data_IF_930329596757
#
_entry.id   IF_930329596757
#
_cell.length_a   1.000
_cell.length_b   1.000
_cell.length_c   1.000
_cell.angle_alpha   90.00
_cell.angle_beta   90.00
_cell.angle_gamma   90.00
#
_symmetry.space_group_name_H-M   'P 1'
#
loop_
_entity.id
_entity.type
_entity.pdbx_description
1 polymer ?
#
# COMPACT_ATOMS: atom_id res chain seq x y z
N UNK A 1 14.61 -17.62 6.16
CA UNK A 1 15.60 -17.18 7.15
C UNK A 1 14.37 -16.36 8.42
N UNK A 2 13.86 -16.84 9.64
CA UNK A 2 12.98 -15.77 9.74
C UNK A 2 13.27 -14.34 10.93
N UNK A 3 12.27 -13.25 10.63
CA UNK A 3 13.04 -12.16 11.05
C UNK A 3 13.38 -12.43 13.02
N UNK A 4 14.23 -11.41 13.26
CA UNK A 4 14.17 -11.24 14.44
C UNK A 4 13.69 -10.94 15.32
N UNK A 5 12.64 -10.25 14.70
CA UNK A 5 11.40 -9.97 15.60
C UNK A 5 9.64 -10.59 15.52
N UNK A 6 9.16 -10.62 16.52
CA UNK A 6 8.03 -11.37 16.46
C UNK A 6 6.74 -11.01 14.92
N UNK A 7 6.65 -9.35 14.79
CA UNK A 7 5.62 -8.85 13.80
C UNK A 7 6.76 -8.39 12.82
N UNK A 8 5.89 -7.17 12.54
CA UNK A 8 7.19 -6.54 11.50
C UNK A 8 8.45 -6.07 11.65
N UNK A 9 9.63 -6.47 11.21
CA UNK A 9 10.64 -6.17 11.68
C UNK A 9 10.89 -4.40 11.23
N UNK A 10 11.50 -3.77 12.36
CA UNK A 10 11.15 -2.39 12.60
C UNK A 10 12.80 -1.79 11.64
N UNK A 11 12.97 -2.63 11.36
CA UNK A 11 14.90 -1.80 10.30
C UNK A 11 14.39 -1.82 9.13
N UNK A 12 12.87 -2.42 8.65
CA UNK A 12 12.38 -2.78 7.05
C UNK A 12 11.92 -1.37 6.99
N UNK A 13 12.02 -0.25 7.62
CA UNK A 13 10.97 1.02 7.33
C UNK A 13 12.14 2.72 6.85
N UNK A 14 12.84 1.89 7.39
CA UNK A 14 13.80 3.05 7.28
C UNK A 14 14.84 2.18 5.87
N UNK A 15 15.13 0.83 5.96
CA UNK A 15 15.85 0.23 4.89
C UNK A 15 15.35 0.23 3.64
N UNK A 16 14.59 -0.45 3.51
CA UNK A 16 13.87 -1.60 2.30
C UNK A 16 12.37 -1.51 2.06
N UNK A 17 11.78 -0.13 2.77
CA UNK A 17 9.84 0.01 2.44
C UNK A 17 9.76 -0.38 1.17
N UNK A 18 10.22 0.43 0.43
CA UNK A 18 9.69 -0.04 -1.03
C UNK A 18 9.99 -1.27 -1.92
N UNK A 19 11.02 -2.13 -1.16
CA UNK A 19 10.74 -3.83 -1.66
C UNK A 19 10.15 -4.38 -0.98
N UNK A 20 10.25 -4.14 0.45
CA UNK A 20 9.14 -4.66 1.45
C UNK A 20 7.22 -4.63 0.74
N UNK A 21 7.18 -3.35 0.50
CA UNK A 21 5.78 -2.79 0.09
C UNK A 21 5.60 -3.77 -0.91
N UNK A 22 6.41 -3.26 -1.94
CA UNK A 22 6.02 -4.29 -3.00
C UNK A 22 6.08 -5.85 -3.23
N UNK A 23 7.11 -6.40 -2.17
CA UNK A 23 6.83 -7.81 -2.05
C UNK A 23 5.73 -8.51 -0.89
N UNK A 24 5.31 -7.45 -0.24
CA UNK A 24 4.08 -7.42 0.72
C UNK A 24 2.91 -7.87 -0.30
N UNK A 25 3.32 -6.92 -1.22
CA UNK A 25 1.44 -7.16 -2.23
C UNK A 25 1.48 -8.00 -2.88
N UNK A 26 2.19 -8.82 -3.25
CA UNK A 26 2.67 -10.08 -4.08
C UNK A 26 1.99 -10.70 -3.75
N UNK A 27 2.96 -11.28 -2.19
CA UNK A 27 2.53 -12.12 -1.24
C UNK A 27 0.98 -12.32 -0.68
N UNK A 28 0.82 -11.16 -0.76
CA UNK A 28 -0.97 -10.67 -0.52
C UNK A 28 -1.93 -11.09 -1.27
N UNK A 29 -1.54 -11.11 -2.83
CA UNK A 29 -2.12 -11.09 -4.20
C UNK A 29 -2.30 -13.47 -4.09
N UNK A 30 -1.11 -13.75 -4.06
CA UNK A 30 -0.70 -15.49 -3.79
C UNK A 30 -1.68 -15.89 -3.02
N UNK A 31 -1.86 -15.24 -1.65
CA UNK A 31 -2.60 -16.39 -1.01
C UNK A 31 -3.77 -15.78 -1.40
N UNK A 32 -4.30 -14.39 -1.53
CA UNK A 32 -5.56 -14.20 -1.84
C UNK A 32 -6.12 -14.95 -3.28
N UNK A 33 -5.41 -15.08 -4.29
CA UNK A 33 -6.00 -15.39 -4.75
C UNK A 33 -6.16 -17.32 -5.03
N UNK A 34 -5.07 -17.90 -4.19
CA UNK A 34 -5.38 -19.01 -3.77
C UNK A 34 -6.67 -19.69 -3.40
N UNK A 35 -6.94 -18.73 -2.19
CA UNK A 35 -8.07 -18.64 -1.47
C UNK A 35 -9.31 -18.62 -2.14
N UNK A 36 -9.77 -17.95 -2.94
CA UNK A 36 -10.56 -16.89 -3.25
C UNK A 36 -10.81 -17.64 -4.83
N UNK A 37 -9.92 -17.90 -6.04
CA UNK A 37 -10.55 -18.71 -7.28
C UNK A 37 -11.27 -19.80 -7.41
N UNK A 38 -12.12 -20.04 -8.18
CA UNK A 38 -12.28 -19.81 -9.07
C UNK A 38 -13.25 -18.53 -8.89
N UNK A 39 -14.09 -18.09 -7.65
CA UNK A 39 -15.03 -16.86 -7.65
C UNK A 39 -14.88 -15.63 -7.55
N UNK A 40 -13.05 -15.54 -7.18
CA UNK A 40 -12.83 -13.85 -7.22
C UNK A 40 -11.69 -14.07 -8.00
N UNK A 41 -11.59 -13.12 -8.64
CA UNK A 41 -9.92 -12.37 -9.18
C UNK A 41 -9.11 -11.26 -8.33
N UNK A 42 -8.17 -11.39 -8.02
CA UNK A 42 -6.84 -10.49 -7.43
C UNK A 42 -6.41 -9.66 -7.97
N UNK A 43 -6.65 -8.86 -8.56
CA UNK A 43 -5.74 -8.11 -9.03
C UNK A 43 -4.54 -6.96 -8.52
N UNK A 44 -3.91 -7.08 -8.60
CA UNK A 44 -3.07 -5.21 -8.62
C UNK A 44 -2.72 -4.31 -9.09
N UNK A 45 -3.48 -3.36 -9.19
CA UNK A 45 -3.42 -1.98 -9.53
C UNK A 45 -2.47 -0.84 -9.45
N UNK A 46 -1.85 -0.34 -10.23
CA UNK A 46 -1.31 0.89 -9.86
C UNK A 46 -2.08 2.34 -10.32
N UNK A 47 -2.85 2.97 -9.67
CA UNK A 47 -2.67 4.21 -9.68
C UNK A 47 -1.74 5.76 -9.65
N UNK A 48 -1.79 6.25 -10.89
CA UNK A 48 -0.90 7.34 -11.26
C UNK A 48 -1.70 8.96 -10.61
N UNK A 49 -1.03 9.20 -9.60
CA UNK A 49 -1.35 10.89 -9.04
C UNK A 49 -0.77 11.21 -9.88
N UNK A 50 -1.18 12.37 -10.59
CA UNK A 50 -0.59 13.26 -10.95
C UNK A 50 -0.83 14.87 -10.39
N UNK A 51 0.45 15.42 -9.78
CA UNK A 51 0.50 16.51 -9.06
C UNK A 51 -0.07 17.69 -10.01
N UNK A 52 -0.85 18.51 -9.88
CA UNK A 52 -1.09 19.40 -10.26
C UNK A 52 -1.38 20.60 -9.65
N UNK A 53 -0.57 21.82 -9.67
CA UNK A 53 -0.71 22.90 -8.43
C UNK A 53 -1.87 23.38 -7.76
N UNK A 54 -2.99 23.26 -8.83
CA UNK A 54 -4.49 24.25 -8.36
C UNK A 54 -5.83 23.20 -8.59
N UNK A 55 -5.33 21.74 -9.47
CA UNK A 55 -7.15 21.31 -8.99
C UNK A 55 -6.29 19.80 -8.75
N UNK A 56 -6.25 18.97 -7.90
CA UNK A 56 -5.84 17.43 -7.97
C UNK A 56 -7.11 16.55 -8.17
N UNK A 57 -7.37 15.85 -9.57
CA UNK A 57 -8.16 14.85 -9.96
C UNK A 57 -7.09 13.90 -9.45
N UNK A 58 -7.60 13.37 -8.84
CA UNK A 58 -7.17 11.81 -8.64
C UNK A 58 -8.02 11.07 -9.66
N UNK A 59 -7.18 10.12 -10.85
CA UNK A 59 -8.09 9.54 -12.01
C UNK A 59 -7.80 8.32 -11.69
N UNK A 60 -8.79 7.16 -11.40
CA UNK A 60 -9.08 5.88 -11.55
C UNK A 60 -8.64 5.13 -12.71
N UNK A 61 -8.11 4.31 -12.99
CA UNK A 61 -7.50 3.38 -14.51
C UNK A 61 -8.36 3.19 -15.27
N UNK A 62 -10.08 3.52 -15.12
CA UNK A 62 -11.01 2.91 -15.24
C UNK A 62 -11.24 3.97 -17.04
N UNK A 63 -10.91 4.95 -17.03
CA UNK A 63 -11.15 5.63 -18.76
C UNK A 63 -9.92 4.79 -19.50
N UNK A 64 -10.43 3.92 -19.92
CA UNK A 64 -9.80 3.55 -21.48
C UNK A 64 -10.23 4.94 -22.26
N UNK A 65 -9.29 5.53 -22.71
CA UNK A 65 -9.27 6.39 -24.02
C UNK A 65 -9.23 5.14 -24.51
N UNK A 66 -10.39 5.13 -25.23
CA UNK A 66 -10.47 4.62 -26.69
C UNK A 66 -9.62 5.76 -27.98
N UNK A 67 -9.08 5.12 -28.72
CA UNK A 67 -8.13 5.39 -29.94
C UNK A 67 -9.51 5.89 -30.83
N UNK A 68 -10.54 6.68 -30.12
CA UNK A 68 -11.22 7.17 -31.77
C UNK A 68 -10.79 8.36 -31.96
N UNK A 69 -9.46 8.54 -32.77
CA UNK A 69 -9.51 9.67 -34.08
C UNK A 69 -10.00 9.45 -35.11
N UNK A 70 -11.64 9.93 -35.27
CA UNK A 70 -12.10 9.75 -36.11
C UNK A 70 -11.66 11.19 -37.18
N UNK A 71 -10.83 11.15 -37.95
CA UNK A 71 -10.26 12.39 -38.76
C UNK A 71 -11.72 12.78 -39.36
N UNK A 72 -12.17 13.93 -38.86
CA UNK A 72 -13.01 14.97 -39.28
C UNK A 72 -12.42 15.32 -40.99
N UNK A 73 -13.05 15.25 -42.10
CA UNK A 73 -12.55 15.99 -43.24
C UNK A 73 -12.22 17.52 -42.98
N UNK A 74 -11.46 17.88 -43.36
CA UNK A 74 -11.44 19.03 -43.29
C UNK A 74 -12.34 19.38 -44.78
N UNK A 75 -13.10 19.72 -44.68
CA UNK A 75 -13.49 21.00 -46.45
C UNK A 75 -12.90 22.56 -46.49
N UNK A 76 -12.32 22.63 -47.48
CA UNK A 76 -11.45 23.66 -47.45
C UNK A 76 -12.75 24.31 -48.32
N UNK A 77 -12.91 25.18 -47.98
CA UNK A 77 -14.58 26.31 -48.58
C UNK A 77 -13.62 27.83 -48.66
N UNK A 78 -12.97 28.26 -49.87
CA UNK A 78 -13.26 29.61 -50.18
C UNK A 78 -12.04 30.56 -50.03
N UNK A 79 -11.61 30.98 -50.89
CA UNK A 79 -10.57 31.70 -51.10
C UNK A 79 -10.93 33.45 -50.66
N UNK A 80 -10.28 33.97 -49.64
CA UNK A 80 -10.01 35.06 -48.69
C UNK A 80 -8.46 35.42 -48.85
N UNK A 81 -7.87 36.32 -49.50
CA UNK A 81 -6.58 37.15 -49.42
C UNK A 81 -6.53 37.86 -47.58
N UNK A 82 -6.53 36.90 -46.53
CA UNK A 82 -6.18 37.13 -45.54
C UNK A 82 -4.45 37.48 -45.66
N UNK A 83 -4.02 38.62 -45.18
CA UNK A 83 -2.74 38.81 -44.82
C UNK A 83 -2.21 37.93 -43.80
N UNK A 84 -2.12 37.02 -43.52
CA UNK A 84 -1.39 36.25 -42.46
C UNK A 84 0.04 37.00 -41.56
N UNK A 85 -0.63 37.72 -41.03
CA UNK A 85 0.59 37.78 -40.11
C UNK A 85 0.79 36.49 -39.10
N UNK A 86 1.99 35.85 -39.37
CA UNK A 86 2.71 35.00 -38.73
C UNK A 86 2.88 35.17 -37.18
N UNK A 87 1.86 34.79 -36.53
CA UNK A 87 2.24 34.78 -35.10
C UNK A 87 3.58 33.92 -34.69
N UNK A 88 4.69 34.46 -34.05
CA UNK A 88 5.64 33.47 -33.83
C UNK A 88 5.35 33.21 -32.21
N UNK A 89 5.39 31.61 -32.20
CA UNK A 89 5.00 31.07 -30.80
C UNK A 89 5.89 31.59 -29.55
N UNK A 90 5.54 31.52 -28.80
CA UNK A 90 6.23 31.68 -27.75
C UNK A 90 6.33 30.24 -26.79
N UNK A 91 7.79 30.19 -26.27
CA UNK A 91 7.84 28.62 -25.46
C UNK A 91 7.91 29.32 -24.15
N UNK A 92 6.93 28.31 -23.83
CA UNK A 92 6.65 28.51 -21.98
C UNK A 92 6.89 26.59 -21.79
N UNK A 93 7.92 26.78 -20.31
CA UNK A 93 7.89 25.98 -19.79
C UNK A 93 6.73 24.96 -18.42
N UNK A 94 6.75 24.07 -19.31
CA UNK A 94 5.46 23.41 -18.21
C UNK A 94 6.08 22.76 -17.13
N UNK A 95 5.54 23.20 -15.72
CA UNK A 95 5.97 22.17 -14.38
C UNK A 95 6.29 21.02 -14.70
N UNK A 96 7.54 20.75 -14.41
CA UNK A 96 7.50 18.84 -14.27
C UNK A 96 6.82 18.27 -13.51
N UNK A 97 5.68 17.44 -13.94
CA UNK A 97 4.82 16.83 -12.89
C UNK A 97 5.84 15.40 -13.05
N UNK A 98 6.13 15.00 -11.88
CA UNK A 98 6.22 13.46 -11.22
C UNK A 98 5.41 12.24 -11.12
N UNK A 99 4.94 11.69 -12.23
CA UNK A 99 3.79 10.83 -11.69
C UNK A 99 4.17 9.56 -10.64
N UNK A 100 3.56 9.64 -9.63
CA UNK A 100 3.34 8.98 -8.37
C UNK A 100 2.94 7.57 -8.25
N UNK A 101 2.96 6.56 -8.48
CA UNK A 101 2.32 5.16 -8.46
C UNK A 101 1.78 4.86 -7.15
N UNK A 102 0.96 4.50 -7.17
CA UNK A 102 0.72 4.16 -5.39
C UNK A 102 0.05 2.63 -6.29
N UNK A 103 0.37 1.78 -5.66
CA UNK A 103 0.03 -0.23 -5.60
C UNK A 103 -1.16 -0.29 -4.79
N UNK A 104 -2.12 -1.08 -5.04
CA UNK A 104 -3.22 -1.75 -4.41
C UNK A 104 -3.98 -2.96 -4.47
N UNK A 105 -4.28 -3.75 -4.12
CA UNK A 105 -4.76 -4.93 -4.06
C UNK A 105 -6.12 -4.67 -4.39
N UNK A 106 -7.31 -5.58 -5.37
CA UNK A 106 -8.73 -5.16 -5.90
C UNK A 106 -8.89 -6.45 -5.87
N UNK A 107 -9.89 -7.16 -5.58
CA UNK A 107 -10.80 -8.00 -4.95
C UNK A 107 -12.00 -7.89 -5.97
N UNK A 108 -11.98 -8.63 -6.91
CA UNK A 108 -13.29 -8.37 -8.50
C UNK A 108 -14.12 -9.94 -8.44
N UNK A 109 -15.02 -9.43 -8.15
CA UNK A 109 -15.99 -10.84 -8.47
C UNK A 109 -16.46 -11.26 -9.68
N UNK A 110 -15.72 -12.33 -10.59
CA UNK A 110 -15.43 -13.03 -11.70
C UNK A 110 -16.32 -12.84 -12.56
N UNK A 111 -17.50 -13.24 -12.48
CA UNK A 111 -18.59 -12.86 -13.66
C UNK A 111 -19.06 -11.69 -14.04
N UNK A 112 -19.17 -10.53 -12.73
CA UNK A 112 -20.04 -9.60 -13.08
C UNK A 112 -18.74 -8.09 -13.18
N UNK A 113 -17.09 -8.68 -13.03
CA UNK A 113 -16.60 -7.73 -12.46
C UNK A 113 -16.71 -6.43 -11.52
N UNK A 114 -17.39 -7.11 -10.53
CA UNK A 114 -17.72 -6.33 -9.73
C UNK A 114 -16.17 -5.93 -8.75
N UNK A 115 -15.92 -4.89 -8.57
CA UNK A 115 -15.30 -4.42 -7.92
C UNK A 115 -15.54 -4.35 -6.10
N UNK A 116 -15.12 -5.79 -4.97
CA UNK A 116 -15.62 -6.12 -3.79
C UNK A 116 -15.15 -5.23 -2.53
N UNK A 117 -13.30 -5.80 -2.68
CA UNK A 117 -12.39 -5.22 -1.71
C UNK A 117 -11.61 -4.50 -2.52
N UNK A 118 -11.24 -3.58 -1.72
CA UNK A 118 -9.53 -2.60 -2.00
C UNK A 118 -9.08 -2.92 -0.65
N UNK A 119 -7.59 -3.45 -1.00
CA UNK A 119 -6.16 -3.84 -0.12
C UNK A 119 -5.87 -2.95 -0.20
N UNK A 120 -5.40 -1.52 0.67
CA UNK A 120 -4.06 -0.38 0.63
C UNK A 120 -3.10 -0.82 1.14
N UNK A 121 -1.84 -1.26 0.90
CA UNK A 121 -0.74 -1.18 1.80
C UNK A 121 0.11 0.45 2.13
N UNK A 122 -0.38 0.98 3.42
CA UNK A 122 0.24 2.54 2.95
C UNK A 122 1.75 2.29 3.06
N UNK A 123 1.91 3.53 2.19
CA UNK A 123 3.55 3.92 2.19
C UNK A 123 3.92 5.14 2.77
N UNK A 124 5.16 5.18 2.69
CA UNK A 124 5.61 6.60 3.55
C UNK A 124 5.40 7.88 2.80
N UNK A 125 4.99 8.13 1.47
CA UNK A 125 4.30 9.06 1.19
C UNK A 125 2.73 9.45 1.47
N UNK A 126 2.18 7.90 1.52
CA UNK A 126 0.49 8.07 2.05
C UNK A 126 0.34 8.82 3.54
N UNK A 127 1.38 8.89 4.81
CA UNK A 127 1.81 8.77 5.72
C UNK A 127 1.79 10.68 5.59
N UNK A 128 2.56 11.22 5.17
CA UNK A 128 3.40 12.41 4.94
C UNK A 128 3.10 13.24 4.05
N UNK A 129 3.82 13.43 3.24
CA UNK A 129 3.69 14.62 1.99
C UNK A 129 2.56 14.67 1.20
N UNK A 130 2.07 12.93 0.87
CA UNK A 130 1.13 12.67 0.27
C UNK A 130 -0.57 12.43 1.14
N UNK A 131 -0.04 12.74 2.79
CA UNK A 131 -1.35 12.23 3.25
C UNK A 131 -2.58 12.43 2.43
N UNK A 132 -2.58 14.28 2.45
CA UNK A 132 -3.95 15.11 1.84
C UNK A 132 -4.67 14.26 0.89
N UNK A 133 -3.97 13.79 -0.24
CA UNK A 133 -4.44 12.59 -1.79
C UNK A 133 -4.72 11.88 -1.39
N UNK A 134 -4.00 11.19 -0.41
CA UNK A 134 -4.58 9.57 0.11
C UNK A 134 -5.92 10.41 0.71
N UNK A 135 -5.86 10.82 2.00
CA UNK A 135 -7.38 11.01 2.02
C UNK A 135 -8.32 11.17 1.26
N UNK A 136 -7.77 12.29 0.15
CA UNK A 136 -8.69 12.53 -0.48
C UNK A 136 -9.50 11.41 -1.22
N UNK A 137 -8.42 10.29 -1.88
CA UNK A 137 -8.56 8.78 -2.47
C UNK A 137 -9.26 7.93 -1.59
N UNK A 138 -9.29 8.30 -0.36
CA UNK A 138 -9.51 7.32 0.64
C UNK A 138 -11.29 7.76 1.02
N UNK A 139 -11.49 9.00 0.85
CA UNK A 139 -13.34 9.47 1.11
C UNK A 139 -13.92 8.81 -0.15
N UNK A 140 -13.20 8.79 -1.49
CA UNK A 140 -13.59 8.33 -2.34
C UNK A 140 -14.06 6.71 -2.53
N UNK A 141 -13.04 6.08 -1.99
CA UNK A 141 -13.18 4.69 -1.63
C UNK A 141 -14.63 4.14 -0.92
N UNK A 142 -14.58 5.04 0.47
CA UNK A 142 -15.24 4.93 1.11
C UNK A 142 -17.03 5.50 1.03
N UNK A 143 -17.15 6.34 -0.33
CA UNK A 143 -18.30 6.77 -0.75
C UNK A 143 -19.09 5.56 -1.60
N UNK A 144 -17.89 4.41 -2.00
CA UNK A 144 -19.01 3.76 -2.62
C UNK A 144 -18.87 2.38 -1.68
N UNK A 145 -19.65 1.33 -2.57
CA UNK A 145 -20.05 0.30 -1.90
C UNK A 145 -19.48 -0.87 -1.81
N UNK A 146 -18.11 -0.69 -1.57
CA UNK A 146 -17.18 -1.62 -2.01
C UNK A 146 -16.52 -1.27 -0.30
N UNK A 147 -16.02 -2.56 -0.16
CA UNK A 147 -14.93 -2.55 1.40
C UNK A 147 -13.42 -2.04 1.46
N UNK A 148 -12.81 -1.61 2.39
CA UNK A 148 -11.69 -1.30 2.16
C UNK A 148 -10.82 -1.65 3.62
N UNK A 149 -9.70 -2.39 3.38
CA UNK A 149 -8.96 -2.82 4.15
C UNK A 149 -7.68 -1.72 3.65
N UNK A 150 -7.10 -1.36 4.80
CA UNK A 150 -6.03 -0.75 4.72
C UNK A 150 -4.75 -0.48 5.78
N UNK A 151 -3.71 -1.34 5.29
CA UNK A 151 -2.65 -1.81 5.85
C UNK A 151 -1.61 -0.95 7.00
N UNK A 152 -1.57 -0.15 7.83
CA UNK A 152 -0.78 0.79 8.31
C UNK A 152 0.19 -0.14 8.75
N UNK A 153 1.60 -0.82 8.15
CA UNK A 153 2.48 -1.16 8.86
C UNK A 153 3.94 -0.50 9.12
N UNK A 154 3.61 1.18 9.05
CA UNK A 154 5.07 1.78 9.39
C UNK A 154 4.51 2.65 10.65
N UNK A 155 5.56 2.38 11.49
CA UNK A 155 5.73 3.12 12.53
C UNK A 155 5.86 4.97 12.48
N UNK A 156 6.25 5.46 11.18
CA UNK A 156 6.61 6.65 11.21
C UNK A 156 5.11 7.07 10.53
N UNK A 157 5.03 8.31 10.41
CA UNK A 157 4.00 9.48 10.21
C UNK A 157 2.90 9.79 10.46
N UNK A 158 1.96 10.18 9.52
CA UNK A 158 0.44 10.84 10.20
C UNK A 158 -0.19 8.76 10.55
N UNK A 159 -1.42 9.27 11.49
CA UNK A 159 -2.21 8.19 11.48
C UNK A 159 -3.28 8.40 10.98
N UNK A 160 -4.07 7.51 10.21
CA UNK A 160 -5.36 7.91 9.64
C UNK A 160 -6.32 8.01 10.92
N UNK A 161 -7.18 9.50 10.06
CA UNK A 161 -7.93 10.13 11.18
C UNK A 161 -9.32 9.28 11.88
N UNK A 162 -10.03 9.31 13.25
CA UNK A 162 -10.89 8.56 13.78
C UNK A 162 -11.16 9.45 14.55
N UNK A 163 -12.82 9.59 14.60
CA UNK A 163 -13.19 10.21 15.69
C UNK A 163 -12.86 10.17 17.33
N UNK A 164 -12.86 8.70 17.72
CA UNK A 164 -12.05 8.79 18.93
C UNK A 164 -10.68 8.35 18.49
N UNK A 165 -10.02 8.63 19.80
CA UNK A 165 -8.41 8.22 19.66
C UNK A 165 -8.06 6.61 19.82
N UNK A 166 -7.37 6.72 18.51
CA UNK A 166 -6.82 5.16 18.67
C UNK A 166 -5.92 4.95 20.10
N UNK A 167 -6.10 3.96 20.47
CA UNK A 167 -5.06 2.85 21.48
C UNK A 167 -3.78 3.53 20.80
N UNK A 168 -2.50 3.38 21.77
CA UNK A 168 -1.34 3.42 21.55
C UNK A 168 -1.03 2.18 20.67
N UNK A 169 -0.05 2.21 19.94
CA UNK A 169 -0.19 0.67 19.23
C UNK A 169 1.06 0.90 17.90
N UNK A 170 2.17 0.07 17.20
CA UNK A 170 3.21 0.63 16.31
C UNK A 170 2.36 0.65 15.06
N UNK A 171 1.79 -0.41 14.81
CA UNK A 171 0.96 -0.99 13.77
C UNK A 171 -0.46 -1.21 13.89
N UNK A 172 -1.05 -0.60 12.69
CA UNK A 172 -2.39 -1.05 12.58
C UNK A 172 -3.05 -1.42 11.32
N UNK A 173 -4.24 -1.99 11.32
CA UNK A 173 -5.24 -2.60 10.11
C UNK A 173 -6.60 -2.14 10.25
N UNK A 174 -7.30 -1.08 9.36
CA UNK A 174 -8.44 -0.94 9.18
C UNK A 174 -9.21 -1.70 8.24
N UNK A 175 -10.46 -2.45 9.06
CA UNK A 175 -11.63 -3.03 7.68
C UNK A 175 -12.61 -2.09 8.11
N UNK A 176 -12.62 -1.66 6.92
CA UNK A 176 -14.26 -0.58 6.73
C UNK A 176 -14.86 -1.33 5.80
N UNK A 177 -16.24 -1.88 6.48
CA UNK A 177 -17.05 -3.01 5.74
C UNK A 177 -17.90 -1.37 5.11
N UNK A 178 -18.39 -1.68 4.02
CA UNK A 178 -19.04 -1.29 3.27
C UNK A 178 -21.05 -0.74 4.09
N UNK A 179 -21.10 -1.85 4.67
CA UNK A 179 -22.60 -1.96 5.58
C UNK A 179 -22.43 -1.48 6.77
N UNK A 180 -21.45 -1.20 7.22
CA UNK A 180 -20.69 -0.96 8.73
C UNK A 180 -20.68 0.59 8.92
N UNK A 181 -20.29 1.37 8.22
CA UNK A 181 -20.32 2.56 7.94
C UNK A 181 -20.90 3.48 8.63
N UNK A 182 -20.75 4.33 9.56
CA UNK A 182 -19.19 5.16 9.67
C UNK A 182 -18.40 4.60 10.76
N UNK A 183 -18.95 3.44 11.13
CA UNK A 183 -17.93 2.20 12.22
C UNK A 183 -16.54 1.53 11.01
N UNK A 184 -15.33 1.28 11.84
CA UNK A 184 -14.60 0.56 11.41
C UNK A 184 -13.70 -0.02 12.28
N UNK A 185 -13.75 -1.54 11.62
CA UNK A 185 -12.64 -2.46 12.68
C UNK A 185 -10.81 -2.05 13.11
N UNK A 186 -10.86 -1.68 13.85
CA UNK A 186 -9.44 -1.51 13.74
C UNK A 186 -8.50 -2.51 14.58
N UNK A 187 -7.37 -2.83 13.99
CA UNK A 187 -6.27 -4.10 14.42
C UNK A 187 -5.29 -3.24 14.62
N UNK A 188 -4.81 -3.24 15.77
CA UNK A 188 -3.76 -2.34 16.61
C UNK A 188 -2.54 -3.13 17.21
N UNK A 189 -1.78 -3.26 17.06
CA UNK A 189 -0.42 -3.74 17.80
C UNK A 189 0.93 -3.37 18.18
N UNK A 190 1.61 -3.73 19.30
CA UNK A 190 2.74 -3.38 19.33
C UNK A 190 3.96 -3.97 18.66
N UNK A 191 5.21 -3.41 18.44
CA UNK A 191 6.12 -4.03 17.30
C UNK A 191 6.74 -5.30 18.11
N UNK A 192 6.84 -5.33 19.62
CA UNK A 192 6.64 -6.47 20.56
C UNK A 192 5.75 -7.57 19.60
N UNK A 193 4.74 -7.61 18.90
CA UNK A 193 3.41 -8.72 18.90
C UNK A 193 3.74 -9.12 18.06
N UNK A 194 3.27 -10.50 17.65
CA UNK A 194 2.76 -10.58 15.76
C UNK A 194 1.86 -10.25 15.43
N UNK A 195 1.60 -9.93 14.13
CA UNK A 195 0.67 -9.29 13.31
C UNK A 195 -0.56 -10.39 13.71
N UNK A 196 -1.24 -9.64 13.97
CA UNK A 196 -3.10 -10.48 14.33
C UNK A 196 -3.58 -11.09 12.80
N UNK A 197 -4.13 -11.97 12.66
CA UNK A 197 -5.08 -12.09 11.36
C UNK A 197 -6.08 -11.41 11.44
N UNK A 198 -6.18 -11.01 9.77
CA UNK A 198 -6.78 -9.91 9.71
C UNK A 198 -7.76 -10.05 8.74
N UNK A 199 -9.51 -9.98 8.95
CA UNK A 199 -10.72 -10.41 8.33
C UNK A 199 -10.55 -9.39 6.89
N UNK A 200 -10.96 -10.52 5.29
CA UNK A 200 -10.92 -9.54 4.49
C UNK A 200 -12.80 -9.65 4.01
N UNK A 201 -13.26 -8.81 3.93
CA UNK A 201 -14.59 -9.12 4.01
C UNK A 201 -14.91 -8.96 2.36
N UNK A 202 -15.84 -9.91 1.66
CA UNK A 202 -16.08 -10.44 0.66
C UNK A 202 -17.98 -9.94 0.33
N UNK A 203 -18.46 -10.06 -0.42
CA UNK A 203 -19.70 -10.20 -1.02
C UNK A 203 -20.64 -10.90 0.39
N UNK A 204 -21.99 -10.41 0.73
CA UNK A 204 -22.92 -10.95 1.92
C UNK A 204 -22.76 -12.18 1.68
N UNK A 205 -23.10 -12.98 0.99
CA UNK A 205 -23.20 -14.71 0.88
C UNK A 205 -21.86 -15.18 0.98
N UNK A 206 -20.81 -14.49 0.87
CA UNK A 206 -19.67 -15.44 1.23
C UNK A 206 -19.02 -14.58 2.47
N UNK A 207 -19.17 -13.71 3.18
CA UNK A 207 -18.55 -13.57 4.47
C UNK A 207 -17.83 -12.85 4.06
N UNK A 208 -16.51 -13.29 4.71
CA UNK A 208 -15.41 -12.65 4.87
C UNK A 208 -14.27 -14.13 4.92
N UNK A 209 -13.04 -13.90 4.05
CA UNK A 209 -11.85 -14.59 4.37
C UNK A 209 -10.80 -14.38 5.74
N UNK A 210 -10.30 -15.25 6.39
CA UNK A 210 -8.70 -14.44 7.08
C UNK A 210 -8.00 -14.75 6.86
N UNK A 211 -7.03 -13.45 6.42
CA UNK A 211 -5.72 -13.85 6.25
C UNK A 211 -4.60 -13.77 7.33
N UNK A 212 -3.84 -14.96 7.66
CA UNK A 212 -2.47 -15.05 8.65
C UNK A 212 -1.39 -14.19 8.11
N UNK A 213 -1.79 -13.11 9.00
CA UNK A 213 -0.95 -11.67 8.70
C UNK A 213 0.43 -12.03 8.97
N UNK A 214 0.81 -12.54 10.35
CA UNK A 214 2.14 -12.76 10.57
C UNK A 214 3.19 -13.76 9.46
N UNK A 215 2.05 -14.96 9.01
CA UNK A 215 2.51 -16.11 7.77
C UNK A 215 3.18 -15.37 6.89
N UNK A 216 2.20 -14.26 6.26
CA UNK A 216 2.75 -13.72 5.31
C UNK A 216 3.66 -13.05 5.46
N UNK A 217 3.97 -12.03 6.66
CA UNK A 217 5.53 -11.53 6.68
C UNK A 217 6.05 -12.32 6.94
N UNK A 218 6.52 -13.14 7.41
CA UNK A 218 7.27 -14.58 7.53
C UNK A 218 7.83 -14.73 6.50
N UNK A 219 6.97 -14.82 5.36
CA UNK A 219 7.22 -15.21 3.48
C UNK A 219 7.69 -13.93 2.54
N UNK A 220 7.15 -12.78 2.88
CA UNK A 220 7.68 -11.71 2.64
C UNK A 220 9.43 -11.45 3.47
N UNK A 221 9.35 -11.53 4.74
CA UNK A 221 10.67 -11.12 5.04
C UNK A 221 12.20 -12.66 4.83
N UNK A 222 11.60 -13.68 4.33
CA UNK A 222 12.24 -14.83 3.81
C UNK A 222 12.67 -14.71 2.46
N UNK A 223 11.44 -14.35 1.44
CA UNK A 223 11.64 -14.46 0.27
C UNK A 223 12.71 -12.90 -0.41
N UNK A 224 12.52 -11.98 -0.05
CA UNK A 224 13.37 -10.83 -0.44
C UNK A 224 14.56 -10.89 0.16
N UNK A 225 15.12 -11.99 1.33
CA UNK A 225 16.50 -12.21 1.98
C UNK A 225 16.91 -10.97 2.58
N UNK A 226 15.75 -10.67 3.52
CA UNK A 226 15.85 -9.59 4.38
C UNK A 226 16.67 -10.02 5.84
N UNK A 227 17.29 -11.42 5.78
CA UNK A 227 18.11 -11.83 6.69
C UNK A 227 19.51 -11.54 6.37
N UNK A 228 20.23 -10.96 5.28
CA UNK A 228 21.24 -11.11 4.65
C UNK A 228 21.51 -9.83 4.02
N UNK A 229 20.11 -8.67 3.85
CA UNK A 229 19.96 -7.55 3.10
C UNK A 229 19.63 -6.14 4.16
N UNK A 230 19.71 -6.39 5.39
CA UNK A 230 19.25 -5.73 6.90
C UNK A 230 20.37 -5.32 7.50
N UNK A 231 21.17 -4.14 7.72
CA UNK A 231 21.61 -3.79 8.79
C UNK A 231 21.23 -3.63 10.16
N UNK A 232 21.54 -4.49 11.01
CA UNK A 232 21.08 -4.59 12.57
C UNK A 232 21.96 -3.40 13.31
N UNK A 233 22.71 -3.37 12.55
CA UNK A 233 24.14 -1.91 13.31
C UNK A 233 23.83 -0.94 13.44
N UNK A 234 22.70 -0.37 12.18
CA UNK A 234 22.17 1.33 12.31
C UNK A 234 21.10 1.35 13.38
N UNK A 235 20.82 2.76 13.31
CA UNK A 235 19.48 3.23 14.62
C UNK A 235 18.45 2.42 13.27
N UNK A 236 17.67 2.30 14.20
CA UNK A 236 15.97 2.26 13.19
C UNK A 236 15.46 3.82 13.31
N UNK A 237 15.00 3.30 12.16
CA UNK A 237 13.88 4.77 11.24
C UNK A 237 12.50 4.40 11.12
N UNK A 238 11.56 5.13 11.88
CA UNK A 238 11.89 6.17 12.89
C UNK A 238 12.37 5.73 14.42
N UNK A 239 13.11 6.59 15.00
CA UNK A 239 13.67 6.49 16.11
C UNK A 239 12.71 5.69 17.01
N UNK A 240 13.40 4.46 17.74
CA UNK A 240 12.58 3.94 19.42
C UNK A 240 12.65 4.61 20.15
N UNK A 241 11.28 4.87 20.88
CA UNK A 241 11.83 4.75 22.89
C UNK A 241 13.09 4.01 23.28
N UNK A 242 13.09 4.60 24.01
CA UNK A 242 14.44 4.05 25.44
C UNK A 242 14.11 2.86 25.31
N UNK A 243 12.74 2.26 25.96
CA UNK A 243 12.09 1.13 26.20
C UNK A 243 12.25 -0.04 25.04
N UNK A 244 11.74 0.43 24.08
CA UNK A 244 11.86 -0.49 22.93
C UNK A 244 13.50 -0.39 22.46
N UNK A 245 14.23 0.38 22.56
CA UNK A 245 15.59 0.01 21.92
C UNK A 245 16.43 -0.73 23.42
N UNK A 246 16.17 -0.52 24.47
CA UNK A 246 16.60 -1.92 25.21
C UNK A 246 16.16 -2.90 24.61
N UNK A 247 14.76 -3.26 24.52
CA UNK A 247 14.17 -4.40 24.20
C UNK A 247 14.75 -5.12 23.01
N UNK A 248 15.23 -4.13 21.93
CA UNK A 248 15.42 -4.67 20.50
C UNK A 248 17.43 -4.79 20.60
N UNK A 249 17.56 -4.33 21.43
CA UNK A 249 19.36 -4.43 22.06
C UNK A 249 19.13 -5.87 22.62
N UNK A 250 18.29 -6.27 23.04
CA UNK A 250 18.02 -7.79 24.15
C UNK A 250 17.98 -8.87 23.14
N UNK A 251 17.05 -8.45 22.32
CA UNK A 251 16.46 -9.15 21.05
C UNK A 251 17.47 -10.15 20.34
N UNK A 252 18.39 -8.72 19.69
CA UNK A 252 19.57 -8.87 18.99
C UNK A 252 21.05 -9.68 19.61
N UNK A 253 21.00 -9.25 20.70
CA UNK A 253 21.90 -9.89 21.47
C UNK A 253 21.87 -11.54 21.86
N UNK A 254 20.68 -11.96 22.04
CA UNK A 254 20.41 -13.25 22.13
C UNK A 254 20.46 -14.21 20.86
N UNK A 255 20.52 -13.25 19.72
CA UNK A 255 20.38 -14.29 18.48
C UNK A 255 22.29 -14.03 18.18
N UNK A 256 22.64 -13.72 18.94
CA UNK A 256 24.80 -13.43 17.96
C UNK A 256 25.34 -14.47 19.07
N UNK A 257 24.55 -15.07 19.92
CA UNK A 257 25.41 -15.94 20.94
C UNK A 257 25.48 -17.45 19.90
N UNK A 258 26.41 -17.74 19.17
CA UNK A 258 26.64 -18.68 18.55
C UNK A 258 26.08 -20.54 19.67
N UNK A 259 25.35 -21.16 18.73
CA UNK A 259 25.59 -22.35 19.93
C UNK A 259 26.69 -23.40 19.80
N UNK A 260 27.99 -22.89 20.56
CA UNK A 260 28.89 -23.67 20.94
C UNK A 260 28.60 -24.79 22.02
N UNK A 261 29.02 -25.54 20.97
CA UNK A 261 28.85 -26.87 21.82
C UNK A 261 28.26 -27.78 21.26
N UNK A 262 28.93 -28.74 20.34
CA UNK A 262 28.44 -30.73 20.18
C UNK A 262 29.77 -30.80 19.78
N UNK A 263 31.21 -30.69 20.18
CA UNK A 263 32.01 -31.25 19.71
C UNK A 263 31.91 -32.36 20.36
N UNK A 264 31.08 -33.63 19.20
CA UNK A 264 31.57 -35.23 19.41
C UNK A 264 32.68 -35.30 19.96
N UNK A 265 33.01 -36.01 21.00
CA UNK A 265 34.51 -37.02 20.65
C UNK A 265 33.92 -38.13 19.74
N UNK A 266 34.72 -38.51 19.74
CA UNK A 266 35.53 -39.83 18.56
C UNK A 266 34.14 -41.11 19.04
#
# INVERSE_FOLDING_TARGET
MRSPFPGVDPFIEGQKWHDFHTTLNVELRTYLTKQLAPRYVVGVEDTLILERDDEKQVRFPDVSISEGFSELPWEASGGGTATMTAVEPKVYTIPKTEPRRQRYLEIREREGHRLVTVIESLSPTNKNEGFREYLSKRTQLLAQPIHLVELDLLRGGRRLPTVEPLHPADYYVFVSRSESRPQVEGFGWPMTHVAPPIPIPLLPEDGQIVIPLQEILDVVYDRAGYGYSLDYRVPVTPPLSEREAAWVAKLLSERVTPVVGATGQL
#
